data_IF_761786763516
#
_entry.id   IF_761786763516
#
_cell.length_a   1.000
_cell.length_b   1.000
_cell.length_c   1.000
_cell.angle_alpha   90.00
_cell.angle_beta   90.00
_cell.angle_gamma   90.00
#
_symmetry.space_group_name_H-M   'P 1'
#
loop_
_entity.id
_entity.type
_entity.pdbx_description
1 polymer ?
#
# COMPACT_ATOMS: atom_id res chain seq x y z
N UNK A 1 -15.03 18.48 6.62
CA UNK A 1 -14.64 17.57 7.66
C UNK A 1 -13.45 17.24 8.02
N UNK A 2 -13.35 16.25 6.62
CA UNK A 2 -12.08 15.45 6.00
C UNK A 2 -10.48 16.23 5.59
N UNK A 3 -11.21 17.83 5.06
CA UNK A 3 -9.92 18.70 4.87
C UNK A 3 -9.70 19.37 6.40
N UNK A 4 -10.31 19.16 7.28
CA UNK A 4 -10.31 19.96 8.46
C UNK A 4 -9.13 18.85 9.32
N UNK A 5 -9.24 17.65 9.31
CA UNK A 5 -8.43 16.56 9.43
C UNK A 5 -7.25 16.46 9.18
N UNK A 6 -7.42 16.71 8.11
CA UNK A 6 -5.93 16.65 7.23
C UNK A 6 -4.61 17.61 7.61
N UNK A 7 -5.54 19.25 8.00
CA UNK A 7 -5.08 20.23 8.35
C UNK A 7 -4.82 20.18 9.80
N UNK A 8 -5.44 19.81 10.61
CA UNK A 8 -5.24 19.24 12.00
C UNK A 8 -3.72 18.70 12.39
N UNK A 9 -3.64 17.39 11.44
CA UNK A 9 -2.69 15.78 11.68
C UNK A 9 -1.54 16.81 11.33
N UNK A 10 -1.65 17.64 10.28
CA UNK A 10 -0.73 18.59 9.62
C UNK A 10 0.25 19.30 10.57
N UNK A 11 -0.22 20.18 11.21
CA UNK A 11 -0.04 21.05 12.09
C UNK A 11 0.40 20.49 13.50
N UNK A 12 0.39 18.71 13.64
CA UNK A 12 1.22 18.52 14.94
C UNK A 12 2.17 17.81 14.08
N UNK A 13 2.27 17.38 13.79
CA UNK A 13 3.68 16.85 12.58
C UNK A 13 5.02 18.59 12.39
N UNK A 14 4.08 19.49 12.11
CA UNK A 14 5.11 20.87 12.60
C UNK A 14 5.22 21.39 13.59
N UNK A 15 5.06 21.32 14.48
CA UNK A 15 4.88 21.72 15.65
C UNK A 15 6.16 20.78 16.28
N UNK A 16 6.20 19.25 15.86
CA UNK A 16 7.49 18.77 16.33
C UNK A 16 8.57 18.98 15.17
N UNK A 17 8.74 18.84 14.23
CA UNK A 17 9.55 19.33 13.40
C UNK A 17 10.52 20.08 13.55
N UNK A 18 9.61 21.42 14.25
CA UNK A 18 10.31 22.45 14.76
C UNK A 18 11.41 22.56 16.32
N UNK A 19 10.80 21.54 16.56
CA UNK A 19 11.77 21.61 18.15
C UNK A 19 12.78 20.77 17.67
N UNK A 20 12.77 19.81 16.72
CA UNK A 20 14.06 18.59 16.35
C UNK A 20 14.67 19.53 15.50
N UNK A 21 14.96 20.39 14.70
CA UNK A 21 15.74 20.29 13.38
C UNK A 21 17.09 21.03 14.23
N UNK A 22 17.37 21.43 15.29
CA UNK A 22 18.55 22.26 16.00
C UNK A 22 19.82 21.20 15.83
N UNK A 23 19.70 20.05 15.68
CA UNK A 23 20.67 19.15 16.34
C UNK A 23 21.03 18.29 14.96
N UNK A 24 21.04 18.22 13.52
CA UNK A 24 21.29 17.39 12.57
C UNK A 24 22.51 17.69 12.13
N UNK A 25 23.59 16.97 11.63
CA UNK A 25 24.52 16.23 11.43
C UNK A 25 24.08 16.61 9.59
N UNK A 26 24.64 16.74 8.83
CA UNK A 26 24.61 16.80 7.54
C UNK A 26 24.88 15.51 7.07
N UNK A 27 23.54 14.65 6.34
CA UNK A 27 23.37 13.53 5.81
C UNK A 27 23.18 13.51 4.24
N UNK A 28 23.31 12.80 3.30
CA UNK A 28 22.83 12.89 1.84
C UNK A 28 21.64 12.48 2.17
N UNK A 29 20.71 11.90 2.95
CA UNK A 29 18.86 11.23 2.30
C UNK A 29 18.34 11.87 2.54
N UNK A 30 17.65 12.19 2.26
CA UNK A 30 15.70 12.48 2.20
C UNK A 30 15.35 12.04 4.04
N UNK A 31 14.98 12.74 4.47
CA UNK A 31 14.91 13.00 5.89
C UNK A 31 13.27 12.84 5.18
N UNK A 32 12.13 12.06 5.42
CA UNK A 32 10.39 12.10 5.12
C UNK A 32 9.91 12.53 6.05
N UNK A 33 8.97 13.71 6.05
CA UNK A 33 8.30 14.51 7.43
C UNK A 33 7.06 13.36 7.66
N UNK A 34 6.60 13.46 8.72
CA UNK A 34 5.45 12.73 9.19
C UNK A 34 4.50 12.83 8.40
N UNK A 35 4.09 11.78 7.89
CA UNK A 35 2.92 11.76 6.94
C UNK A 35 1.60 10.93 7.81
N UNK A 36 0.19 11.33 7.58
CA UNK A 36 -0.70 10.35 8.65
C UNK A 36 -1.02 9.13 7.25
N UNK A 37 -0.59 9.49 6.10
CA UNK A 37 -1.08 8.55 5.26
C UNK A 37 -1.17 6.99 5.58
N UNK A 38 0.17 6.28 5.86
CA UNK A 38 -0.09 5.26 6.67
C UNK A 38 -1.01 4.49 7.63
N UNK A 39 -1.27 5.52 8.82
CA UNK A 39 -2.42 4.99 9.37
C UNK A 39 -4.14 4.73 8.75
N UNK A 40 -4.02 5.67 7.64
CA UNK A 40 -5.36 6.28 6.87
C UNK A 40 -5.45 4.87 6.15
N UNK A 41 -4.06 4.56 5.45
CA UNK A 41 -4.80 3.14 4.46
C UNK A 41 -4.30 1.93 5.06
N UNK A 42 -3.84 1.65 6.56
CA UNK A 42 -3.57 0.67 7.32
C UNK A 42 -5.51 0.27 7.61
N UNK A 43 -5.89 1.50 8.38
CA UNK A 43 -7.02 1.55 9.21
C UNK A 43 -8.43 0.94 7.81
N UNK A 44 -8.45 1.76 6.55
CA UNK A 44 -9.00 1.45 5.55
C UNK A 44 -9.31 -0.16 5.03
N UNK A 45 -7.54 -0.92 5.11
CA UNK A 45 -7.35 -2.28 4.93
C UNK A 45 -7.60 -3.24 5.84
N UNK A 46 -8.13 -2.46 7.06
CA UNK A 46 -8.53 -3.55 8.24
C UNK A 46 -10.27 -3.35 8.03
N UNK A 47 -10.78 -2.03 7.54
CA UNK A 47 -12.30 -2.41 7.29
C UNK A 47 -12.14 -2.69 6.55
N UNK A 48 -11.63 -3.28 4.97
CA UNK A 48 -11.70 -4.15 4.28
C UNK A 48 -11.52 -5.56 4.22
N UNK A 49 -11.03 -5.76 5.22
CA UNK A 49 -10.66 -7.22 5.29
C UNK A 49 -11.90 -7.93 6.18
N UNK A 50 -12.55 -6.87 6.95
CA UNK A 50 -13.71 -7.15 7.81
C UNK A 50 -14.85 -6.91 6.92
N UNK A 51 -14.89 -6.24 5.93
CA UNK A 51 -16.07 -5.69 5.27
C UNK A 51 -16.02 -7.26 4.13
N UNK A 52 -15.13 -7.95 3.27
CA UNK A 52 -14.93 -8.57 2.68
C UNK A 52 -15.54 -9.99 3.77
N UNK A 53 -15.37 -10.11 4.88
CA UNK A 53 -15.87 -11.58 5.87
C UNK A 53 -16.92 -11.13 6.15
N UNK A 54 -17.58 -10.21 6.93
CA UNK A 54 -19.23 -9.84 6.69
C UNK A 54 -20.13 -9.85 5.35
N UNK A 55 -19.17 -9.59 3.92
CA UNK A 55 -20.17 -9.82 2.92
C UNK A 55 -19.66 -11.33 2.35
N UNK A 56 -19.16 -12.21 2.71
CA UNK A 56 -18.90 -13.95 2.35
C UNK A 56 -20.37 -14.22 3.49
N UNK A 57 -20.14 -14.20 4.46
CA UNK A 57 -21.08 -14.42 5.38
C UNK A 57 -22.50 -14.09 5.40
N UNK A 58 -22.91 -12.69 4.08
CA UNK A 58 -24.28 -12.59 3.57
C UNK A 58 -24.81 -11.82 4.50
N UNK A 59 -23.90 -11.08 6.15
CA UNK A 59 -24.91 -10.15 6.67
C UNK A 59 -24.88 -9.04 5.94
N UNK A 60 -26.23 -8.21 5.99
CA UNK A 60 -27.36 -6.73 5.42
C UNK A 60 -26.25 -5.87 5.22
N UNK A 61 -25.57 -5.80 6.58
CA UNK A 61 -24.40 -4.56 6.51
C UNK A 61 -23.41 -4.51 5.87
N UNK A 62 -22.79 -5.85 5.47
CA UNK A 62 -21.20 -6.26 5.04
C UNK A 62 -20.99 -5.35 3.72
N UNK A 63 -21.88 -5.48 2.76
CA UNK A 63 -21.67 -4.88 1.13
C UNK A 63 -21.66 -3.24 1.54
N UNK A 64 -22.66 -2.63 2.02
CA UNK A 64 -22.23 -1.19 2.53
C UNK A 64 -20.86 -0.70 2.96
N UNK A 65 -20.35 -1.75 4.03
CA UNK A 65 -19.16 -1.69 4.78
C UNK A 65 -17.87 -1.74 3.52
N UNK A 66 -18.14 -2.78 2.78
CA UNK A 66 -17.10 -3.25 2.19
C UNK A 66 -16.88 -2.09 0.80
N UNK A 67 -18.22 -1.36 0.09
CA UNK A 67 -17.78 -0.22 -0.39
C UNK A 67 -17.47 1.20 -0.12
N UNK A 68 -17.53 1.42 0.95
CA UNK A 68 -17.30 2.50 1.89
C UNK A 68 -15.68 2.04 2.20
N UNK A 69 -15.09 1.21 2.40
CA UNK A 69 -13.47 0.82 2.26
C UNK A 69 -13.47 0.30 1.02
N UNK A 70 -13.41 0.42 0.17
CA UNK A 70 -12.91 0.34 -1.13
C UNK A 70 -12.82 1.74 -1.40
N UNK A 71 -14.01 2.85 -1.23
CA UNK A 71 -13.39 4.30 -2.00
C UNK A 71 -13.00 4.49 -0.88
N UNK A 72 -12.63 4.82 0.38
CA UNK A 72 -11.83 5.36 0.97
C UNK A 72 -10.32 4.66 1.28
N UNK A 73 -10.11 3.44 0.58
CA UNK A 73 -8.79 2.62 0.50
C UNK A 73 -8.25 3.73 -0.96
N UNK A 74 -8.83 3.86 -2.41
CA UNK A 74 -8.72 4.48 -3.10
C UNK A 74 -8.34 5.72 -3.12
N UNK A 75 -8.98 6.56 -2.10
CA UNK A 75 -8.95 8.10 -2.25
C UNK A 75 -7.41 8.37 -1.20
N UNK A 76 -7.81 7.70 -0.22
CA UNK A 76 -6.11 7.51 0.51
C UNK A 76 -4.92 7.15 -0.11
N UNK A 77 -4.86 6.29 -1.12
CA UNK A 77 -3.86 5.80 -1.98
C UNK A 77 -3.59 7.18 -2.79
N UNK A 78 -4.62 7.56 -3.96
CA UNK A 78 -4.31 8.83 -4.40
C UNK A 78 -4.12 10.19 -3.68
N UNK A 79 -4.18 10.01 -2.54
CA UNK A 79 -3.72 11.70 -1.91
C UNK A 79 -2.23 10.94 -1.78
N UNK A 80 -1.79 10.49 -1.24
CA UNK A 80 -0.52 9.63 -0.83
C UNK A 80 0.37 9.92 -1.96
N UNK A 81 0.04 9.31 -3.05
CA UNK A 81 0.86 9.22 -4.63
C UNK A 81 0.81 10.97 -4.83
N UNK A 82 0.08 12.12 -4.73
CA UNK A 82 -0.17 12.96 -5.23
C UNK A 82 0.98 13.71 -3.94
N UNK A 83 1.41 13.16 -3.22
CA UNK A 83 1.96 14.07 -2.09
C UNK A 83 3.34 13.41 -2.67
N UNK A 84 3.69 11.99 -2.87
CA UNK A 84 4.65 11.46 -3.64
C UNK A 84 5.22 12.61 -4.80
N UNK A 85 4.57 13.10 -5.22
CA UNK A 85 5.18 13.96 -6.81
C UNK A 85 5.26 14.73 -6.06
N UNK A 86 4.29 16.03 -5.46
CA UNK A 86 4.97 16.85 -5.16
C UNK A 86 6.01 17.21 -4.48
N UNK A 87 5.88 16.10 -3.43
CA UNK A 87 7.97 15.90 -2.51
C UNK A 87 9.06 15.65 -3.73
N UNK A 88 9.02 15.23 -4.87
CA UNK A 88 9.94 15.05 -6.09
C UNK A 88 9.77 15.76 -7.10
N UNK A 89 9.13 16.73 -7.08
CA UNK A 89 9.23 18.11 -7.82
C UNK A 89 9.80 19.29 -6.84
N UNK A 90 9.21 19.41 -5.96
CA UNK A 90 10.44 20.39 -4.71
C UNK A 90 12.13 20.25 -4.30
N UNK A 91 13.00 19.08 -5.55
CA UNK A 91 13.62 18.58 -5.92
C UNK A 91 14.55 17.83 -4.49
N UNK A 92 13.96 17.12 -3.23
CA UNK A 92 13.99 16.34 -2.19
C UNK A 92 15.19 15.13 -2.63
N UNK A 93 14.97 14.75 -4.28
CA UNK A 93 15.60 13.33 -4.58
C UNK A 93 16.84 13.42 -4.93
N UNK A 94 17.86 13.22 -4.12
CA UNK A 94 19.14 12.97 -4.52
C UNK A 94 19.44 12.04 -5.49
N UNK A 95 20.26 11.94 -6.55
CA UNK A 95 20.41 10.53 -7.05
C UNK A 95 20.93 9.42 -6.61
N UNK A 96 20.96 9.43 -4.96
CA UNK A 96 21.06 8.31 -4.29
C UNK A 96 19.49 7.97 -4.17
N UNK A 97 18.65 8.55 -3.92
CA UNK A 97 17.34 8.40 -3.27
C UNK A 97 16.63 7.61 -5.33
N UNK A 98 17.12 8.29 -5.86
CA UNK A 98 16.60 7.81 -7.14
C UNK A 98 16.86 6.38 -7.55
N UNK A 99 17.96 6.12 -7.10
CA UNK A 99 18.35 4.94 -7.58
C UNK A 99 17.62 3.85 -6.37
N UNK A 100 17.59 4.27 -5.35
CA UNK A 100 16.55 3.54 -4.30
C UNK A 100 15.71 3.29 -4.70
N UNK A 101 14.07 4.07 -5.14
CA UNK A 101 13.25 4.08 -6.00
C UNK A 101 13.39 3.07 -7.14
N UNK A 102 14.40 3.07 -7.94
CA UNK A 102 14.61 2.30 -9.39
C UNK A 102 14.75 1.36 -8.48
N UNK A 103 15.74 0.84 -7.67
CA UNK A 103 15.88 -0.75 -7.10
C UNK A 103 14.67 -1.02 -6.69
N UNK A 104 13.68 -0.13 -5.58
CA UNK A 104 12.56 -0.48 -5.03
C UNK A 104 10.93 -1.30 -6.16
N UNK A 105 11.29 -0.28 -7.04
CA UNK A 105 10.18 -0.95 -8.25
C UNK A 105 10.54 -2.17 -8.90
N UNK A 106 12.05 -2.85 -9.13
CA UNK A 106 12.65 -3.65 -9.78
C UNK A 106 12.29 -5.09 -8.64
N UNK A 107 12.18 -4.27 -6.92
CA UNK A 107 11.63 -5.49 -6.67
C UNK A 107 10.23 -6.06 -6.74
N UNK A 108 9.38 -5.15 -6.25
CA UNK A 108 8.15 -4.94 -6.72
C UNK A 108 7.39 -5.88 -8.00
N UNK A 109 8.25 -5.76 -9.17
CA UNK A 109 7.97 -6.29 -10.45
C UNK A 109 8.39 -7.87 -10.18
N UNK A 110 9.53 -8.31 -9.34
CA UNK A 110 10.34 -9.88 -9.25
C UNK A 110 9.13 -10.37 -7.97
N UNK A 111 8.54 -9.66 -7.59
CA UNK A 111 7.39 -10.29 -6.55
C UNK A 111 6.26 -10.66 -6.84
N UNK A 112 5.86 -9.80 -8.20
CA UNK A 112 4.35 -10.07 -8.88
C UNK A 112 5.01 -11.18 -9.98
N UNK A 113 6.26 -11.55 -10.37
CA UNK A 113 6.48 -12.47 -11.42
C UNK A 113 6.68 -13.63 -10.56
N UNK A 114 7.22 -13.73 -9.61
CA UNK A 114 7.09 -14.75 -8.59
C UNK A 114 5.80 -15.49 -8.12
N UNK A 115 5.13 -14.14 -7.91
CA UNK A 115 3.41 -14.51 -7.67
C UNK A 115 2.88 -15.60 -8.81
N UNK A 116 2.85 -14.93 -10.28
CA UNK A 116 2.57 -15.33 -11.26
C UNK A 116 3.20 -16.85 -11.81
N UNK A 117 4.23 -17.38 -11.18
CA UNK A 117 4.78 -18.31 -11.46
C UNK A 117 4.43 -19.53 -10.36
N UNK A 118 4.09 -19.12 -9.07
CA UNK A 118 3.41 -20.08 -8.15
C UNK A 118 2.18 -20.40 -8.77
N UNK A 119 1.02 -19.12 -9.14
CA UNK A 119 0.11 -19.36 -9.58
C UNK A 119 0.00 -20.72 -10.37
N UNK A 120 0.68 -20.39 -11.50
CA UNK A 120 0.94 -21.58 -12.56
C UNK A 120 1.41 -22.97 -12.32
N UNK A 121 2.17 -23.27 -11.32
CA UNK A 121 2.83 -24.29 -10.94
C UNK A 121 1.30 -24.80 -10.19
N UNK A 122 0.59 -23.83 -9.50
CA UNK A 122 -0.78 -24.81 -8.83
C UNK A 122 -1.57 -25.70 -10.13
N UNK A 123 -1.74 -25.07 -10.85
CA UNK A 123 -2.12 -24.95 -12.26
C UNK A 123 -1.68 -26.36 -13.10
N UNK A 124 -0.52 -26.62 -13.42
CA UNK A 124 -0.23 -27.51 -13.59
C UNK A 124 -0.16 -28.82 -12.77
N UNK A 125 0.30 -28.44 -11.45
CA UNK A 125 0.06 -29.53 -10.51
C UNK A 125 -1.42 -30.52 -10.66
N UNK A 126 -2.57 -29.53 -10.51
CA UNK A 126 -3.98 -30.07 -10.78
C UNK A 126 -3.71 -30.45 -12.40
N UNK A 127 -3.49 -30.55 -13.54
CA UNK A 127 -3.65 -30.91 -14.76
C UNK A 127 -2.79 -32.11 -14.73
N UNK A 128 -1.77 -32.72 -14.26
CA UNK A 128 -1.25 -33.83 -14.21
C UNK A 128 -1.75 -35.03 -13.35
N UNK A 129 -2.24 -34.33 -12.04
CA UNK A 129 -3.07 -35.22 -11.21
C UNK A 129 -4.40 -35.73 -12.34
N UNK A 130 -5.19 -34.86 -12.62
CA UNK A 130 -6.10 -35.25 -13.31
C UNK A 130 -6.04 -36.41 -14.70
N UNK A 131 -4.71 -36.18 -15.25
CA UNK A 131 -4.12 -36.82 -16.41
C UNK A 131 -4.06 -38.35 -15.62
N UNK A 132 -3.16 -38.34 -15.13
CA UNK A 132 -3.15 -39.79 -13.65
C UNK A 132 -4.07 -40.75 -13.18
N UNK A 133 -5.14 -39.72 -12.81
CA UNK A 133 -6.60 -40.70 -12.59
C UNK A 133 -7.38 -41.19 -14.03
N UNK A 134 -7.46 -40.56 -15.18
CA UNK A 134 -7.57 -40.77 -16.33
C UNK A 134 -7.16 -42.27 -16.69
N UNK A 135 -6.05 -42.20 -16.53
CA UNK A 135 -5.36 -43.48 -17.14
C UNK A 135 -5.54 -44.69 -15.99
N UNK A 136 -5.96 -44.38 -14.75
CA UNK A 136 -5.89 -45.68 -13.42
C UNK A 136 -6.72 -45.83 -13.94
N UNK A 137 -8.15 -45.78 -13.83
CA UNK A 137 -9.46 -45.89 -14.20
C UNK A 137 -10.11 -46.58 -15.39
N UNK A 138 -9.38 -46.28 -16.39
CA UNK A 138 -9.74 -47.02 -18.11
C UNK A 138 -8.66 -48.30 -17.94
#
# INVERSE_FOLDING_TARGET
MFLTVHRFIANIATLNAAILGSLVFPHPYHLVDLSPWPAMTSLSLLCLACGLVLYFHQYPAGGLLLCVALVTLAYAASLWWRDVIRESTLGFHTSRVKEGLHLGMILFIVSEAVFFVGVRRRAAIHAVGEITTCTVFA
#
